data_IF_828003078054
#
_entry.id   IF_828003078054
#
_cell.length_a   1.000
_cell.length_b   1.000
_cell.length_c   1.000
_cell.angle_alpha   90.00
_cell.angle_beta   90.00
_cell.angle_gamma   90.00
#
_symmetry.space_group_name_H-M   'P 1'
#
loop_
_entity.id
_entity.type
_entity.pdbx_description
1 polymer ?
2 non-polymer ?
3 non-polymer ?
4 water ?
#
# COMPACT_ATOMS: atom_id res chain seq x y z
N UNK A 1 5.21 -5.88 15.62
CA UNK A 1 3.76 -6.03 15.29
C UNK A 1 2.93 -4.92 15.91
N UNK A 2 2.83 -3.79 15.22
CA UNK A 2 1.82 -2.81 15.60
C UNK A 2 0.52 -3.17 14.89
N UNK A 3 0.62 -3.56 13.62
CA UNK A 3 -0.54 -3.94 12.82
C UNK A 3 -1.00 -5.34 13.22
N UNK A 4 -2.20 -5.39 13.78
CA UNK A 4 -2.87 -6.63 14.15
C UNK A 4 -4.19 -6.66 13.40
N UNK A 5 -4.10 -6.39 12.11
CA UNK A 5 -5.26 -6.46 11.23
C UNK A 5 -4.76 -7.11 9.97
N UNK A 6 -5.12 -8.37 9.78
CA UNK A 6 -4.77 -9.08 8.56
C UNK A 6 -6.02 -9.68 7.96
N UNK A 7 -5.99 -9.85 6.65
CA UNK A 7 -7.06 -10.50 5.91
C UNK A 7 -6.96 -11.99 6.21
N UNK A 8 -8.06 -12.58 6.70
CA UNK A 8 -8.20 -14.05 6.78
C UNK A 8 -8.63 -14.52 5.41
N UNK A 9 -8.21 -15.72 5.02
CA UNK A 9 -8.70 -16.34 3.78
C UNK A 9 -8.21 -15.73 2.48
N UNK A 10 -7.18 -14.88 2.57
CA UNK A 10 -6.62 -14.15 1.42
C UNK A 10 -6.13 -15.07 0.32
N UNK A 11 -6.54 -14.77 -0.92
CA UNK A 11 -5.95 -15.40 -2.12
C UNK A 11 -5.27 -14.33 -2.98
N UNK A 12 -3.95 -14.22 -2.92
CA UNK A 12 -3.26 -13.17 -3.68
C UNK A 12 -3.38 -13.27 -5.18
N UNK A 13 -3.90 -14.37 -5.73
CA UNK A 13 -4.08 -14.46 -7.17
C UNK A 13 -5.12 -13.46 -7.62
N UNK A 14 -6.11 -13.24 -6.76
CA UNK A 14 -7.24 -12.37 -7.07
C UNK A 14 -6.98 -10.87 -6.83
N UNK A 15 -5.82 -10.52 -6.26
CA UNK A 15 -5.42 -9.11 -6.14
C UNK A 15 -4.70 -8.64 -7.43
N UNK A 16 -4.59 -9.55 -8.41
CA UNK A 16 -4.02 -9.24 -9.72
C UNK A 16 -4.62 -8.00 -10.37
N UNK A 17 -3.78 -7.21 -11.02
CA UNK A 17 -4.27 -6.21 -11.96
C UNK A 17 -3.95 -4.79 -11.55
N UNK A 18 -4.84 -3.88 -11.93
CA UNK A 18 -4.69 -2.43 -11.71
C UNK A 18 -5.14 -1.98 -10.29
N UNK A 19 -4.36 -1.12 -9.64
CA UNK A 19 -4.85 -0.43 -8.43
C UNK A 19 -4.53 1.04 -8.42
N UNK A 20 -5.33 1.81 -7.70
CA UNK A 20 -5.11 3.25 -7.46
C UNK A 20 -4.92 3.52 -5.98
N UNK A 21 -3.81 4.16 -5.62
CA UNK A 21 -3.57 4.57 -4.23
C UNK A 21 -4.48 5.74 -3.88
N UNK A 22 -5.74 5.48 -3.51
CA UNK A 22 -6.69 6.57 -3.24
C UNK A 22 -6.31 7.41 -2.00
N UNK A 23 -5.76 6.73 -0.98
CA UNK A 23 -5.44 7.37 0.29
C UNK A 23 -4.20 6.72 0.88
N UNK A 24 -3.47 7.50 1.67
CA UNK A 24 -2.31 6.97 2.38
C UNK A 24 -2.20 7.57 3.77
N UNK A 25 -1.59 6.81 4.68
CA UNK A 25 -1.28 7.33 6.03
C UNK A 25 0.05 6.78 6.54
N UNK A 26 0.67 7.50 7.47
CA UNK A 26 1.93 7.09 8.04
C UNK A 26 2.08 7.57 9.50
N UNK A 27 2.97 6.91 10.23
CA UNK A 27 3.20 7.17 11.66
C UNK A 27 4.01 8.43 11.93
N UNK A 28 4.75 8.88 10.91
CA UNK A 28 5.63 10.04 11.00
C UNK A 28 5.28 10.92 9.81
N UNK A 29 5.10 12.22 10.07
CA UNK A 29 4.88 13.21 9.01
C UNK A 29 5.88 13.10 7.87
N UNK A 30 7.18 13.04 8.19
CA UNK A 30 8.25 13.02 7.18
C UNK A 30 8.24 11.81 6.21
N UNK A 31 7.56 10.73 6.58
CA UNK A 31 7.39 9.57 5.67
C UNK A 31 6.53 9.89 4.43
N UNK A 32 5.71 10.94 4.49
CA UNK A 32 4.72 11.18 3.43
C UNK A 32 4.57 12.65 3.00
N UNK A 33 5.27 13.55 3.67
CA UNK A 33 4.99 14.98 3.51
C UNK A 33 5.42 15.62 2.18
N UNK A 34 6.36 15.00 1.48
CA UNK A 34 6.83 15.55 0.20
C UNK A 34 6.71 14.54 -0.92
N UNK A 35 6.73 15.01 -2.16
CA UNK A 35 6.72 14.12 -3.33
C UNK A 35 7.82 13.08 -3.26
N UNK A 36 8.98 13.46 -2.71
CA UNK A 36 10.12 12.56 -2.61
C UNK A 36 10.30 11.92 -1.23
N UNK A 37 9.26 11.97 -0.40
CA UNK A 37 9.29 11.34 0.92
C UNK A 37 9.29 9.82 0.73
N UNK A 38 10.06 9.09 1.57
CA UNK A 38 10.43 7.67 1.34
C UNK A 38 9.26 6.70 1.12
N UNK A 39 8.12 6.97 1.73
CA UNK A 39 6.95 6.08 1.61
C UNK A 39 5.82 6.60 0.73
N UNK A 40 6.04 7.74 0.08
CA UNK A 40 5.11 8.25 -0.90
C UNK A 40 5.28 7.45 -2.17
N UNK A 41 4.62 6.30 -2.24
CA UNK A 41 4.74 5.41 -3.40
C UNK A 41 3.32 5.20 -3.84
N UNK A 42 3.11 5.28 -5.15
CA UNK A 42 1.79 5.17 -5.73
C UNK A 42 1.75 3.85 -6.44
N UNK A 43 0.78 3.00 -6.10
CA UNK A 43 0.75 1.66 -6.67
C UNK A 43 0.09 1.69 -8.05
N UNK A 44 0.73 1.00 -9.00
CA UNK A 44 0.27 0.98 -10.37
C UNK A 44 -0.34 -0.40 -10.72
N UNK A 45 0.33 -1.49 -10.34
CA UNK A 45 -0.12 -2.83 -10.70
C UNK A 45 0.41 -3.91 -9.75
N UNK A 46 -0.43 -4.87 -9.40
CA UNK A 46 0.04 -6.02 -8.60
C UNK A 46 0.21 -7.28 -9.43
N UNK A 47 1.40 -7.88 -9.36
CA UNK A 47 1.65 -9.15 -10.06
C UNK A 47 2.07 -10.29 -9.12
N UNK A 48 1.10 -11.13 -8.73
CA UNK A 48 1.34 -12.36 -7.99
C UNK A 48 2.02 -13.40 -8.89
N UNK A 49 3.23 -13.82 -8.53
CA UNK A 49 3.90 -14.91 -9.25
C UNK A 49 3.23 -16.27 -8.96
N UNK A 50 3.40 -17.25 -9.88
CA UNK A 50 2.89 -18.62 -9.70
C UNK A 50 3.26 -19.25 -8.35
N UNK A 51 4.49 -18.97 -7.90
CA UNK A 51 5.00 -19.43 -6.61
C UNK A 51 4.18 -18.84 -5.46
N UNK A 52 3.59 -17.66 -5.68
CA UNK A 52 2.82 -16.96 -4.66
C UNK A 52 3.51 -15.74 -4.07
N UNK A 53 4.64 -15.35 -4.63
CA UNK A 53 5.27 -14.07 -4.28
C UNK A 53 4.49 -12.92 -4.95
N UNK A 54 4.79 -11.67 -4.59
CA UNK A 54 4.02 -10.52 -5.10
C UNK A 54 4.93 -9.42 -5.60
N UNK A 55 5.04 -9.34 -6.92
CA UNK A 55 5.72 -8.22 -7.56
C UNK A 55 4.81 -7.01 -7.51
N UNK A 56 5.41 -5.84 -7.38
CA UNK A 56 4.64 -4.63 -7.27
C UNK A 56 5.20 -3.61 -8.25
N UNK A 57 4.35 -3.13 -9.14
CA UNK A 57 4.72 -2.00 -9.98
C UNK A 57 4.23 -0.71 -9.32
N UNK A 58 5.14 0.24 -9.15
CA UNK A 58 4.79 1.52 -8.54
C UNK A 58 5.46 2.74 -9.19
N UNK A 59 4.96 3.93 -8.83
CA UNK A 59 5.61 5.21 -9.16
C UNK A 59 6.12 5.86 -7.89
N UNK A 60 7.29 6.49 -7.98
CA UNK A 60 7.92 7.17 -6.86
C UNK A 60 8.73 8.33 -7.41
N UNK A 61 8.49 9.53 -6.87
CA UNK A 61 9.22 10.74 -7.23
C UNK A 61 10.55 10.75 -6.55
N UNK A 62 11.62 10.60 -7.33
CA UNK A 62 12.96 10.42 -6.77
C UNK A 62 13.92 11.59 -6.97
N UNK A 63 14.25 11.89 -8.22
CA UNK A 63 15.22 12.96 -8.51
C UNK A 63 14.60 14.13 -9.27
N UNK A 64 13.34 14.42 -8.96
CA UNK A 64 12.57 15.42 -9.70
C UNK A 64 11.74 14.77 -10.79
N UNK A 65 12.04 13.51 -11.11
CA UNK A 65 11.24 12.75 -12.06
C UNK A 65 10.30 11.81 -11.32
N UNK A 66 9.26 11.37 -12.02
CA UNK A 66 8.37 10.36 -11.52
C UNK A 66 8.81 8.99 -12.10
N UNK A 67 9.57 8.24 -11.30
CA UNK A 67 10.20 6.99 -11.75
C UNK A 67 9.36 5.72 -11.54
N UNK A 68 9.50 4.78 -12.47
CA UNK A 68 8.89 3.45 -12.36
C UNK A 68 9.79 2.52 -11.57
N UNK A 69 9.21 1.88 -10.55
CA UNK A 69 9.95 0.94 -9.72
C UNK A 69 9.27 -0.42 -9.71
N UNK A 70 10.08 -1.47 -9.65
CA UNK A 70 9.56 -2.82 -9.46
C UNK A 70 10.07 -3.36 -8.13
N UNK A 71 9.13 -3.82 -7.32
CA UNK A 71 9.44 -4.35 -6.00
C UNK A 71 8.93 -5.78 -5.91
N UNK A 72 9.79 -6.70 -5.48
CA UNK A 72 9.35 -8.07 -5.20
C UNK A 72 9.07 -8.21 -3.70
N UNK A 73 7.86 -8.64 -3.37
CA UNK A 73 7.53 -8.94 -1.97
C UNK A 73 7.42 -10.44 -1.79
N UNK A 74 8.31 -11.00 -0.98
CA UNK A 74 8.35 -12.45 -0.85
C UNK A 74 7.34 -12.94 0.18
N UNK A 75 6.50 -13.89 -0.22
CA UNK A 75 5.57 -14.61 0.65
C UNK A 75 6.18 -15.18 1.94
N UNK A 76 5.38 -15.28 2.99
CA UNK A 76 5.80 -15.90 4.26
C UNK A 76 4.85 -17.07 4.53
N UNK A 77 4.95 -17.69 5.70
CA UNK A 77 4.01 -18.75 6.11
C UNK A 77 2.60 -18.19 6.37
N UNK A 78 2.52 -16.89 6.63
CA UNK A 78 1.24 -16.19 6.80
C UNK A 78 0.81 -15.69 5.43
N UNK A 79 -0.36 -16.14 4.94
CA UNK A 79 -0.72 -15.77 3.57
C UNK A 79 -0.91 -14.25 3.39
N UNK A 80 -1.25 -13.52 4.46
CA UNK A 80 -1.52 -12.07 4.41
C UNK A 80 -0.28 -11.19 4.55
N UNK A 81 0.87 -11.82 4.80
CA UNK A 81 2.11 -11.09 5.10
C UNK A 81 3.21 -11.46 4.10
N UNK A 82 3.93 -10.43 3.65
CA UNK A 82 5.00 -10.55 2.68
C UNK A 82 6.23 -9.78 3.15
N UNK A 83 7.40 -10.08 2.58
CA UNK A 83 8.65 -9.45 3.02
C UNK A 83 9.42 -8.82 1.86
N UNK A 84 9.87 -7.58 2.04
CA UNK A 84 10.70 -6.87 1.05
C UNK A 84 12.14 -6.78 1.53
N UNK A 85 13.09 -6.87 0.60
CA UNK A 85 14.51 -6.68 0.94
C UNK A 85 14.93 -5.24 1.22
N UNK A 86 15.36 -4.99 2.46
CA UNK A 86 16.01 -3.75 2.85
C UNK A 86 16.86 -4.02 4.09
N UNK A 87 17.64 -3.03 4.53
CA UNK A 87 18.50 -3.13 5.71
C UNK A 87 17.77 -3.74 6.91
N UNK A 88 16.52 -3.31 7.07
CA UNK A 88 15.66 -3.68 8.19
C UNK A 88 14.67 -4.77 7.79
N UNK A 89 14.60 -5.04 6.48
CA UNK A 89 13.64 -5.96 5.87
C UNK A 89 12.20 -5.60 6.28
N UNK A 90 11.52 -4.92 5.36
CA UNK A 90 10.23 -4.33 5.62
C UNK A 90 9.10 -5.32 5.36
N UNK A 91 8.06 -5.24 6.18
CA UNK A 91 6.95 -6.19 6.08
C UNK A 91 5.74 -5.55 5.46
N UNK A 92 5.20 -6.20 4.44
CA UNK A 92 3.92 -5.82 3.87
C UNK A 92 2.82 -6.75 4.38
N UNK A 93 1.73 -6.14 4.85
CA UNK A 93 0.54 -6.89 5.35
C UNK A 93 -0.72 -6.46 4.62
N UNK A 94 -1.53 -7.43 4.18
CA UNK A 94 -2.83 -7.13 3.58
C UNK A 94 -3.86 -7.23 4.68
N UNK A 95 -4.53 -6.10 4.97
CA UNK A 95 -5.47 -6.04 6.08
C UNK A 95 -6.86 -6.51 5.70
N UNK A 96 -7.29 -6.16 4.48
CA UNK A 96 -8.65 -6.42 3.97
C UNK A 96 -8.72 -6.12 2.47
N UNK A 97 -9.36 -7.01 1.72
CA UNK A 97 -9.73 -6.72 0.33
C UNK A 97 -10.95 -7.50 -0.15
N UNK A 98 -11.81 -6.83 -0.92
CA UNK A 98 -12.90 -7.51 -1.62
C UNK A 98 -12.49 -7.96 -3.01
N UNK A 99 -11.22 -7.77 -3.36
CA UNK A 99 -10.69 -8.12 -4.67
C UNK A 99 -11.23 -7.26 -5.82
N UNK A 100 -12.53 -6.95 -5.80
CA UNK A 100 -13.20 -6.34 -6.93
C UNK A 100 -13.22 -4.81 -6.92
N UNK A 101 -13.13 -4.21 -5.72
CA UNK A 101 -13.25 -2.76 -5.52
C UNK A 101 -12.12 -2.10 -4.71
N UNK A 102 -11.80 -2.65 -3.53
CA UNK A 102 -10.77 -2.06 -2.65
C UNK A 102 -9.74 -3.09 -2.10
N UNK A 103 -8.56 -2.59 -1.74
CA UNK A 103 -7.59 -3.36 -0.97
C UNK A 103 -6.89 -2.42 0.02
N UNK A 104 -6.79 -2.85 1.29
CA UNK A 104 -6.10 -2.10 2.35
C UNK A 104 -4.83 -2.84 2.73
N UNK A 105 -3.71 -2.13 2.83
CA UNK A 105 -2.47 -2.75 3.19
C UNK A 105 -1.59 -1.79 3.98
N UNK A 106 -0.67 -2.35 4.75
CA UNK A 106 0.29 -1.50 5.45
C UNK A 106 1.68 -2.02 5.18
N UNK A 107 2.63 -1.11 5.26
CA UNK A 107 4.04 -1.51 5.31
C UNK A 107 4.66 -1.05 6.62
N UNK A 108 5.43 -1.95 7.24
CA UNK A 108 6.00 -1.68 8.56
C UNK A 108 7.42 -2.17 8.73
N UNK A 109 8.13 -1.47 9.59
CA UNK A 109 9.49 -1.84 9.93
C UNK A 109 9.51 -2.92 11.01
N UNK A 110 10.40 -3.90 10.83
CA UNK A 110 10.61 -4.96 11.82
C UNK A 110 10.93 -4.39 13.21
N UNK A 111 11.70 -3.31 13.25
CA UNK A 111 12.17 -2.76 14.52
C UNK A 111 11.44 -1.49 14.96
N UNK A 112 11.73 -0.36 14.31
CA UNK A 112 11.27 0.95 14.76
C UNK A 112 10.65 1.78 13.65
N UNK A 115 6.53 2.44 16.03
CA UNK A 115 7.18 1.83 14.87
C UNK A 115 7.44 2.87 13.79
N UNK A 116 7.73 2.38 12.59
CA UNK A 116 7.61 3.14 11.37
C UNK A 116 6.61 2.38 10.49
N UNK A 117 5.56 3.07 10.07
CA UNK A 117 4.39 2.41 9.48
C UNK A 117 3.64 3.34 8.53
N UNK A 118 3.27 2.81 7.36
CA UNK A 118 2.42 3.50 6.40
C UNK A 118 1.38 2.55 5.83
N UNK A 119 0.16 3.06 5.65
CA UNK A 119 -0.91 2.25 5.12
C UNK A 119 -1.56 2.96 3.92
N UNK A 120 -2.15 2.16 3.03
CA UNK A 120 -2.86 2.72 1.89
C UNK A 120 -4.22 2.10 1.72
N UNK A 121 -5.13 2.90 1.20
CA UNK A 121 -6.39 2.42 0.66
C UNK A 121 -6.29 2.40 -0.87
N UNK A 122 -6.29 1.21 -1.44
CA UNK A 122 -6.18 1.04 -2.87
C UNK A 122 -7.55 0.76 -3.39
N UNK A 123 -7.89 1.34 -4.55
CA UNK A 123 -9.12 0.99 -5.27
C UNK A 123 -8.81 0.63 -6.73
N UNK A 124 -9.74 -0.06 -7.40
CA UNK A 124 -9.54 -0.52 -8.79
C UNK A 124 -9.66 0.62 -9.82
N UNK A 125 -10.53 1.60 -9.55
CA UNK A 125 -10.79 2.65 -10.55
C UNK A 125 -10.54 4.04 -9.98
N UNK A 126 -10.38 5.07 -10.86
CA UNK A 126 -10.11 6.45 -10.41
C UNK A 126 -11.37 7.09 -9.84
N UNK A 127 -11.78 6.64 -8.65
CA UNK A 127 -13.06 7.04 -8.09
C UNK A 127 -12.95 7.13 -6.57
N UNK A 128 -13.59 8.14 -5.98
CA UNK A 128 -13.63 8.32 -4.53
C UNK A 128 -14.68 7.37 -3.95
N UNK A 129 -14.20 6.20 -3.54
CA UNK A 129 -15.02 5.14 -2.95
C UNK A 129 -15.20 5.40 -1.45
N UNK A 130 -16.30 6.05 -1.08
CA UNK A 130 -16.61 6.42 0.32
C UNK A 130 -16.52 5.26 1.29
N UNK A 131 -17.11 4.14 0.89
CA UNK A 131 -17.17 2.91 1.68
C UNK A 131 -15.77 2.41 2.05
N UNK A 132 -14.90 2.29 1.04
CA UNK A 132 -13.55 1.79 1.25
C UNK A 132 -12.76 2.73 2.15
N UNK A 133 -12.97 4.04 2.00
CA UNK A 133 -12.33 5.05 2.85
C UNK A 133 -12.77 4.91 4.31
N UNK A 134 -14.07 4.65 4.53
CA UNK A 134 -14.61 4.25 5.84
C UNK A 134 -13.84 3.09 6.45
N UNK A 135 -13.74 1.98 5.71
CA UNK A 135 -12.90 0.85 6.12
C UNK A 135 -11.47 1.28 6.46
N UNK A 136 -10.89 2.17 5.65
CA UNK A 136 -9.50 2.57 5.85
C UNK A 136 -9.37 3.35 7.17
N UNK A 137 -10.30 4.30 7.36
CA UNK A 137 -10.45 5.09 8.58
C UNK A 137 -10.59 4.21 9.82
N UNK A 138 -11.45 3.21 9.73
CA UNK A 138 -11.66 2.29 10.83
C UNK A 138 -10.43 1.45 11.11
N UNK A 139 -9.66 1.14 10.06
CA UNK A 139 -8.42 0.41 10.23
C UNK A 139 -7.33 1.31 10.81
N UNK A 140 -7.45 2.61 10.56
CA UNK A 140 -6.53 3.62 11.08
C UNK A 140 -6.67 3.93 12.59
N UNK A 141 -7.90 4.00 13.11
CA UNK A 141 -8.11 4.38 14.52
C UNK A 141 -7.26 3.56 15.51
N UNK A 142 -7.06 2.28 15.20
CA UNK A 142 -6.17 1.39 15.96
C UNK A 142 -4.67 1.71 15.84
N UNK A 143 -4.29 2.55 14.88
CA UNK A 143 -2.88 2.79 14.59
C UNK A 143 -2.44 4.22 14.92
N UNK A 144 -1.17 4.42 15.30
CA UNK A 144 -0.72 5.77 15.68
C UNK A 144 -0.29 6.60 14.46
N UNK A 145 -1.23 6.93 13.57
CA UNK A 145 -0.90 7.73 12.38
C UNK A 145 -0.85 9.21 12.74
N UNK A 146 0.04 9.96 12.09
CA UNK A 146 0.20 11.40 12.26
C UNK A 146 0.14 12.16 10.96
N UNK A 147 0.10 11.45 9.83
CA UNK A 147 -0.17 12.07 8.50
C UNK A 147 -1.12 11.23 7.63
N UNK A 148 -2.11 11.88 7.01
CA UNK A 148 -3.02 11.20 6.10
C UNK A 148 -3.17 12.03 4.84
N UNK A 149 -3.17 11.33 3.70
CA UNK A 149 -3.43 11.98 2.43
C UNK A 149 -4.52 11.28 1.69
N UNK A 150 -5.23 12.04 0.88
CA UNK A 150 -6.15 11.43 -0.06
C UNK A 150 -6.22 12.25 -1.35
N UNK A 151 -6.46 11.55 -2.46
CA UNK A 151 -6.32 12.10 -3.84
C UNK A 151 -7.66 12.12 -4.62
N UNK A 152 -7.91 13.18 -5.40
CA UNK A 152 -9.14 13.28 -6.19
C UNK A 152 -8.98 12.47 -7.52
N UNK A 153 -10.09 12.21 -8.27
CA UNK A 153 -10.06 11.40 -9.53
C UNK A 153 -9.15 11.96 -10.64
N UNK A 154 -9.04 13.29 -10.74
CA UNK A 154 -8.05 13.91 -11.66
C UNK A 154 -6.61 13.50 -11.33
N UNK A 155 -6.15 13.77 -10.11
CA UNK A 155 -4.83 13.31 -9.65
C UNK A 155 -4.60 11.81 -9.81
N UNK A 156 -5.63 10.99 -9.58
CA UNK A 156 -5.49 9.53 -9.66
C UNK A 156 -5.07 9.05 -11.07
N UNK A 157 -5.34 9.88 -12.08
CA UNK A 157 -5.03 9.57 -13.47
C UNK A 157 -3.69 10.12 -13.96
N UNK A 158 -2.96 10.79 -13.07
CA UNK A 158 -1.66 11.36 -13.39
C UNK A 158 -0.57 10.56 -12.73
N UNK A 159 0.56 10.45 -13.43
CA UNK A 159 1.74 9.85 -12.87
C UNK A 159 2.21 10.67 -11.66
N UNK A 160 2.57 9.94 -10.60
CA UNK A 160 2.89 10.48 -9.29
C UNK A 160 1.80 11.42 -8.71
N UNK A 161 0.55 11.22 -9.16
CA UNK A 161 -0.67 11.92 -8.68
C UNK A 161 -0.52 13.42 -8.72
N UNK A 162 0.03 13.93 -9.82
CA UNK A 162 0.40 15.34 -9.97
C UNK A 162 -0.79 16.29 -10.11
X LIG B 1 11.37 0.77 0.24
X LIG B 1 10.04 0.66 0.95
X LIG B 1 8.91 1.30 0.14
X LIG B 1 8.44 0.35 -0.95
X LIG B 1 6.92 0.35 -1.03
X LIG B 1 6.41 -1.08 -0.98
X LIG B 1 5.13 -1.23 -1.80
X LIG B 1 4.18 -2.19 -1.09
X LIG B 1 2.92 -2.41 -1.90
X LIG B 1 2.38 -3.80 -1.65
X LIG B 1 0.86 -3.86 -1.72
X LIG B 1 0.38 -5.27 -1.46
X LIG B 1 13.53 1.64 0.06
X LIG B 1 11.75 3.22 0.31
X LIG B 1 12.51 1.83 2.14
X LIG B 1 12.24 1.88 0.70
X LIG C 1 -10.14 -6.99 8.21
X LIG C 1 -9.81 -8.09 7.37
X LIG C 1 -9.03 -6.78 9.24
X LIG C 1 -7.73 -7.11 8.71
X LIG C 1 -9.04 -5.32 9.65
X LIG C 1 -8.26 -4.57 8.72
#
# INVERSE_FOLDING_TARGET
LIVTQTMKGLDIQKVAGTWYSLAMAASDISLLDAQSAPLRVYVEELKPTPEGDLEILLQKWENGECAQKKIIAEKTKIPAVFKIDALNENKVLVLDTDYKKYLLFCMENSAEPEQSLACQCLVRTPEVDDEALEKFDKALKALPMHIRLSFNPTQLEEQCHI
CAT C1 C2 C3 C4 C5 C6 C7 C8 C9 C10 C11 C12 CA1 CB1 CC1 NE1
GOL C1 O1 C2 O2 C3 O3
#
